data_IF_049536123855
#
_entry.id   IF_049536123855
#
_cell.length_a   1.000
_cell.length_b   1.000
_cell.length_c   1.000
_cell.angle_alpha   90.00
_cell.angle_beta   90.00
_cell.angle_gamma   90.00
#
_symmetry.space_group_name_H-M   'P 1'
#
loop_
_entity.id
_entity.type
_entity.pdbx_description
1 polymer ?
#
# COMPACT_ATOMS: atom_id res chain seq x y z
N UNK A 1 18.63 14.46 12.49
CA UNK A 1 18.09 14.31 12.35
C UNK A 1 18.48 13.80 12.04
N UNK A 2 18.06 14.06 12.16
CA UNK A 2 17.48 13.54 11.68
C UNK A 2 17.31 13.06 11.09
N UNK A 3 17.39 12.46 10.66
CA UNK A 3 16.81 11.95 10.12
C UNK A 3 16.40 11.45 10.03
N UNK A 4 16.17 11.91 10.52
CA UNK A 4 14.63 12.08 10.78
C UNK A 4 13.49 12.47 9.61
N UNK A 5 14.07 13.52 8.90
CA UNK A 5 13.52 14.22 8.42
C UNK A 5 13.25 12.89 6.96
N UNK A 6 14.15 11.84 7.22
CA UNK A 6 13.69 10.85 6.09
C UNK A 6 12.99 9.43 6.77
N UNK A 7 12.51 10.01 8.12
CA UNK A 7 12.15 9.33 8.75
C UNK A 7 10.72 9.54 8.78
N UNK A 8 9.68 8.92 8.48
CA UNK A 8 8.27 9.89 8.67
C UNK A 8 7.77 9.23 10.05
N UNK A 9 6.95 10.17 10.72
CA UNK A 9 6.72 9.66 12.07
C UNK A 9 4.75 9.40 11.06
N UNK A 10 5.02 7.98 11.13
CA UNK A 10 3.62 7.48 10.41
C UNK A 10 2.50 7.24 11.44
N UNK A 11 3.12 7.34 12.71
CA UNK A 11 1.99 7.13 14.39
C UNK A 11 0.72 7.90 13.89
N UNK A 12 0.53 9.27 13.54
CA UNK A 12 -0.15 9.55 13.51
C UNK A 12 -1.89 9.04 12.54
N UNK A 13 -1.53 8.19 11.73
CA UNK A 13 -2.15 7.21 11.14
C UNK A 13 -3.02 5.84 11.63
N UNK A 14 -2.09 5.97 13.08
CA UNK A 14 -2.91 4.61 13.67
C UNK A 14 -4.20 4.76 14.40
N UNK A 15 -4.81 5.89 14.61
CA UNK A 15 -5.70 6.40 14.92
C UNK A 15 -6.95 6.54 13.71
N UNK A 16 -6.37 6.47 12.54
CA UNK A 16 -7.10 6.95 11.54
C UNK A 16 -8.31 5.44 11.17
N UNK A 17 -9.81 5.79 11.42
CA UNK A 17 -10.67 4.77 10.89
C UNK A 17 -10.44 4.55 9.27
N UNK A 18 -9.64 4.85 8.46
CA UNK A 18 -9.87 4.58 7.58
C UNK A 18 -8.10 3.82 7.01
N UNK A 19 -8.55 2.70 6.67
CA UNK A 19 -6.97 2.15 6.47
C UNK A 19 -6.05 2.14 5.35
N UNK A 20 -4.73 2.29 6.22
CA UNK A 20 -4.08 3.13 5.79
C UNK A 20 -2.44 2.69 5.51
N UNK A 21 -1.93 2.39 4.31
CA UNK A 21 -0.62 1.88 4.31
C UNK A 21 0.18 2.29 3.15
N UNK A 22 1.59 2.08 3.17
CA UNK A 22 2.67 2.66 2.10
C UNK A 22 3.21 1.19 2.16
N UNK A 23 3.59 1.07 0.97
CA UNK A 23 4.35 0.23 0.03
C UNK A 23 4.96 0.40 -0.84
N UNK A 24 6.22 -0.47 -1.44
CA UNK A 24 7.38 -0.09 -2.07
C UNK A 24 6.92 -1.18 -3.72
N UNK A 25 6.44 -0.61 -4.22
CA UNK A 25 6.39 -1.39 -5.74
C UNK A 25 7.58 -2.11 -5.84
N UNK A 26 7.65 -3.61 -6.45
CA UNK A 26 8.77 -4.28 -6.37
C UNK A 26 8.87 -4.34 -8.13
N UNK A 27 9.62 -4.09 -8.70
CA UNK A 27 9.87 -4.32 -10.42
C UNK A 27 11.04 -5.22 -10.52
N UNK A 28 10.79 -6.10 -11.52
CA UNK A 28 11.66 -7.43 -12.16
C UNK A 28 12.94 -6.68 -13.24
N UNK A 29 13.44 -7.73 -13.64
CA UNK A 29 14.97 -6.90 -14.55
C UNK A 29 14.07 -6.12 -15.36
N UNK A 30 13.05 -6.91 -15.88
CA UNK A 30 12.35 -6.19 -17.42
C UNK A 30 12.00 -4.63 -16.49
N UNK A 31 11.99 -4.03 -15.65
CA UNK A 31 10.93 -3.02 -14.94
C UNK A 31 9.79 -3.13 -15.07
N UNK A 32 8.97 -4.36 -15.03
CA UNK A 32 7.49 -4.56 -14.52
C UNK A 32 7.10 -4.84 -13.54
N UNK A 33 6.16 -4.37 -12.68
CA UNK A 33 5.84 -4.67 -11.54
C UNK A 33 5.42 -5.81 -10.90
N UNK A 34 5.73 -5.95 -10.13
CA UNK A 34 5.64 -7.87 -9.88
C UNK A 34 4.93 -8.34 -8.32
N UNK A 35 5.43 -7.24 -7.27
CA UNK A 35 4.66 -7.14 -6.31
C UNK A 35 4.86 -6.31 -5.49
N UNK A 36 4.46 -6.27 -4.22
CA UNK A 36 4.99 -4.85 -3.46
C UNK A 36 4.74 -5.21 -1.95
N UNK A 37 6.07 -4.62 -1.22
CA UNK A 37 6.13 -4.60 0.32
C UNK A 37 5.74 -3.97 0.92
N UNK A 38 5.48 -3.93 1.99
CA UNK A 38 4.52 -3.19 3.31
C UNK A 38 5.59 -2.77 4.12
N UNK A 39 5.14 -1.30 3.85
CA UNK A 39 6.40 -0.61 4.55
C UNK A 39 5.73 0.02 5.82
N UNK A 40 4.02 0.13 6.06
CA UNK A 40 3.51 0.66 6.89
C UNK A 40 2.31 0.27 6.66
N UNK A 41 1.62 -0.05 7.68
CA UNK A 41 0.02 -0.41 7.53
C UNK A 41 -0.57 -0.27 9.03
N UNK A 42 -1.68 1.03 8.86
CA UNK A 42 -2.25 1.55 10.27
C UNK A 42 -3.19 0.04 10.66
N UNK A 43 -3.34 0.42 12.20
CA UNK A 43 -4.90 -1.01 12.58
C UNK A 43 -5.51 -0.84 11.70
N UNK A 44 -6.06 -0.03 11.37
CA UNK A 44 -7.35 -0.53 10.24
C UNK A 44 -7.11 -1.33 9.10
N UNK A 45 -6.15 -0.51 8.42
CA UNK A 45 -5.52 -1.87 7.69
C UNK A 45 -5.40 -2.93 7.61
N UNK A 46 -4.97 -3.14 9.06
CA UNK A 46 -4.45 -4.26 9.25
C UNK A 46 -5.54 -5.63 9.93
N UNK A 47 -6.29 -4.54 10.25
CA UNK A 47 -8.33 -5.51 10.93
C UNK A 47 -8.55 -5.54 9.12
N UNK A 48 -8.67 -5.03 9.10
CA UNK A 48 -9.29 -5.43 7.29
C UNK A 48 -8.55 -6.53 6.40
N UNK A 49 -7.27 -6.37 6.42
CA UNK A 49 -6.47 -7.64 5.91
C UNK A 49 -6.83 -8.83 6.84
N UNK A 50 -7.42 -8.49 7.99
CA UNK A 50 -7.01 -10.27 8.84
C UNK A 50 -6.22 -10.74 9.16
N UNK A 51 -4.64 -9.39 9.27
CA UNK A 51 -3.36 -10.04 10.31
C UNK A 51 -3.13 -9.31 11.16
N UNK A 52 -2.18 -9.57 11.72
CA UNK A 52 -2.04 -8.24 12.24
C UNK A 52 -0.34 -7.34 12.03
N UNK A 53 -0.25 -5.79 12.33
CA UNK A 53 0.40 -4.99 11.83
C UNK A 53 2.02 -5.40 11.34
N UNK A 54 2.23 -6.14 12.33
CA UNK A 54 3.37 -6.51 12.36
C UNK A 54 3.65 -8.21 11.54
N UNK A 55 3.01 -8.26 11.20
CA UNK A 55 2.84 -9.77 10.28
C UNK A 55 2.36 -9.14 8.97
N UNK A 56 2.08 -8.23 8.24
CA UNK A 56 1.88 -7.38 6.99
C UNK A 56 3.71 -6.65 6.73
N UNK A 57 4.17 -5.65 7.77
CA UNK A 57 4.81 -5.05 7.43
C UNK A 57 6.40 -5.85 7.11
N UNK A 58 7.00 -5.44 6.27
CA UNK A 58 8.01 -6.04 5.72
C UNK A 58 8.01 -7.29 4.39
N UNK A 59 6.46 -7.94 4.38
CA UNK A 59 6.31 -8.89 3.78
C UNK A 59 5.63 -8.10 2.20
N UNK A 60 5.79 -9.40 1.28
CA UNK A 60 5.21 -8.92 0.17
C UNK A 60 4.24 -9.54 0.32
N UNK A 61 2.86 -8.82 -0.75
CA UNK A 61 1.88 -8.98 -0.69
C UNK A 61 1.40 -10.57 -1.50
N UNK A 62 2.01 -10.84 -2.61
CA UNK A 62 2.05 -11.76 -2.83
C UNK A 62 2.37 -13.36 -2.38
N UNK A 63 3.70 -13.35 -1.17
CA UNK A 63 4.01 -14.15 -0.86
C UNK A 63 2.49 -14.05 0.25
N UNK A 64 2.03 -12.79 0.66
CA UNK A 64 1.32 -13.22 2.12
C UNK A 64 -0.33 -13.59 0.80
N UNK A 65 -0.49 -13.91 0.00
CA UNK A 65 -2.00 -13.98 -0.81
C UNK A 65 -1.30 -14.35 -1.97
N UNK A 66 -1.10 -15.47 -2.43
CA UNK A 66 -0.51 -15.87 -3.82
C UNK A 66 -1.13 -15.92 -4.72
N UNK A 67 -2.95 -16.17 -4.15
CA UNK A 67 -3.77 -16.24 -5.26
C UNK A 67 -4.44 -14.67 -5.69
N UNK A 68 -4.04 -13.58 -4.80
CA UNK A 68 -4.53 -12.55 -5.17
C UNK A 68 -4.31 -12.13 -6.34
N UNK A 69 -5.15 -10.96 -7.12
CA UNK A 69 -5.20 -10.89 -8.74
C UNK A 69 -3.82 -10.10 -8.58
N UNK A 70 -3.56 -10.02 -9.75
CA UNK A 70 -2.27 -9.37 -10.30
C UNK A 70 -3.21 -7.54 -11.05
N UNK A 71 -4.64 -7.62 -10.91
CA UNK A 71 -5.01 -6.42 -11.49
C UNK A 71 -5.12 -4.91 -10.66
N UNK A 72 -4.23 -4.73 -9.42
CA UNK A 72 -3.98 -4.15 -8.47
C UNK A 72 -2.30 -3.29 -8.82
N UNK A 73 -1.63 -4.27 -9.67
CA UNK A 73 -0.10 -3.95 -10.10
C UNK A 73 0.03 -2.99 -10.97
N UNK A 74 -0.45 -2.69 -11.90
CA UNK A 74 -0.66 -1.41 -12.99
C UNK A 74 -0.92 0.28 -12.13
N UNK A 75 -1.74 0.16 -11.54
CA UNK A 75 -2.20 0.88 -10.67
C UNK A 75 -1.26 1.79 -10.01
N UNK A 76 -0.76 0.93 -9.29
CA UNK A 76 0.38 1.21 -8.36
C UNK A 76 1.49 1.35 -8.59
N UNK A 77 1.83 0.68 -9.91
CA UNK A 77 2.89 1.24 -10.34
C UNK A 77 2.70 2.15 -10.67
N UNK A 78 1.92 2.57 -11.55
CA UNK A 78 1.75 3.96 -12.27
C UNK A 78 1.85 5.15 -11.04
N UNK A 79 1.36 4.88 -9.69
CA UNK A 79 1.27 5.81 -8.97
C UNK A 79 2.60 6.35 -8.56
N UNK A 80 3.45 5.00 -8.15
CA UNK A 80 4.46 4.84 -7.53
C UNK A 80 5.91 5.71 -8.74
N UNK A 81 5.45 5.34 -9.65
CA UNK A 81 6.94 5.72 -10.79
C UNK A 81 6.74 6.41 -11.85
N UNK A 82 5.44 6.96 -12.13
CA UNK A 82 4.98 7.53 -12.69
C UNK A 82 4.34 8.75 -12.09
N UNK A 83 4.35 9.21 -11.25
CA UNK A 83 3.37 9.81 -10.48
C UNK A 83 1.80 9.97 -11.23
N UNK A 84 1.03 8.94 -11.45
CA UNK A 84 -0.37 9.18 -11.61
C UNK A 84 -1.22 8.66 -10.61
N UNK A 85 -2.20 9.71 -9.82
CA UNK A 85 -2.76 8.69 -8.82
C UNK A 85 -3.75 8.57 -9.62
N UNK A 86 -4.62 7.05 -8.54
CA UNK A 86 -5.42 6.91 -9.09
C UNK A 86 -6.14 6.01 -8.15
N UNK A 87 -8.05 6.09 -8.62
CA UNK A 87 -9.22 5.72 -7.44
C UNK A 87 -9.33 4.56 -8.33
N UNK A 88 -9.41 3.33 -7.65
CA UNK A 88 -9.48 2.29 -8.14
C UNK A 88 -11.00 1.63 -7.19
N UNK A 89 -11.78 1.04 -7.71
CA UNK A 89 -12.96 0.64 -7.18
C UNK A 89 -13.47 -1.29 -7.56
N UNK A 90 -13.21 -2.40 -6.57
CA UNK A 90 -12.46 -2.76 -7.32
C UNK A 90 -12.73 -4.28 -6.08
N UNK A 91 -13.11 -5.87 -6.27
CA UNK A 91 -12.95 -6.30 -5.35
C UNK A 91 -11.93 -6.83 -5.09
N UNK A 92 -11.43 -7.33 -4.05
CA UNK A 92 -10.46 -7.76 -3.57
C UNK A 92 -10.76 -9.36 -2.92
N UNK A 93 -10.59 -10.23 -3.80
CA UNK A 93 -10.84 -11.68 -3.94
C UNK A 93 -10.47 -12.21 -2.20
N UNK A 94 -8.89 -11.89 -1.93
CA UNK A 94 -8.27 -12.44 -0.92
C UNK A 94 -8.79 -12.09 0.11
N UNK A 95 -9.76 -10.83 0.18
CA UNK A 95 -10.44 -10.61 1.39
C UNK A 95 -11.67 -10.64 1.64
N UNK A 96 -11.97 -10.89 0.40
CA UNK A 96 -13.28 -11.37 -0.36
C UNK A 96 -14.52 -10.03 0.54
N UNK A 97 -13.80 -8.51 0.13
CA UNK A 97 -14.47 -7.62 -0.17
C UNK A 97 -14.26 -6.49 -1.08
N UNK A 98 -15.44 -5.55 -1.17
CA UNK A 98 -15.05 -4.48 -2.04
C UNK A 98 -14.59 -3.41 -2.00
N UNK A 99 -13.54 -2.90 -2.78
CA UNK A 99 -12.46 -2.18 -2.35
C UNK A 99 -12.77 -0.72 -2.96
N UNK A 100 -12.60 0.79 -2.12
CA UNK A 100 -12.61 1.84 -2.75
C UNK A 100 -11.09 2.28 -2.52
N UNK A 101 -10.15 2.34 -3.71
CA UNK A 101 -8.56 2.83 -2.94
C UNK A 101 -8.48 3.84 -3.43
N UNK A 102 -7.53 4.60 -2.67
CA UNK A 102 -6.58 6.57 -3.32
C UNK A 102 -5.19 5.80 -3.37
N UNK A 103 -4.34 5.65 -4.60
CA UNK A 103 -3.24 5.28 -4.26
C UNK A 103 -2.50 6.56 -4.73
N UNK A 104 -1.16 7.02 -4.39
CA UNK A 104 -0.91 8.31 -4.67
C UNK A 104 0.62 8.49 -4.62
N UNK A 105 1.31 8.71 -4.76
CA UNK A 105 2.85 9.25 -4.13
C UNK A 105 3.28 9.74 -3.52
N UNK A 106 4.10 9.47 -2.60
CA UNK A 106 4.31 10.21 -1.57
C UNK A 106 5.12 11.20 -1.79
N UNK A 107 4.14 13.06 -1.92
CA UNK A 107 5.58 13.76 -2.19
C UNK A 107 6.87 14.12 -1.90
N UNK A 108 6.56 13.50 -0.55
CA UNK A 108 8.09 14.26 0.15
C UNK A 108 9.01 12.97 -0.25
N UNK A 109 9.10 12.21 -0.64
CA UNK A 109 9.63 11.42 -0.66
C UNK A 109 10.36 11.39 -2.66
N UNK A 110 11.66 11.70 -2.64
CA UNK A 110 12.34 11.69 -3.89
C UNK A 110 12.41 10.60 -4.80
N UNK A 111 12.31 9.43 -3.97
CA UNK A 111 12.80 8.17 -4.16
C UNK A 111 11.83 7.08 -4.67
N UNK A 112 11.91 6.59 -5.07
CA UNK A 112 10.10 5.89 -5.93
C UNK A 112 10.10 4.47 -5.59
N UNK A 113 10.48 4.44 -4.10
CA UNK A 113 10.22 3.07 -3.44
C UNK A 113 9.11 3.61 -2.04
N UNK A 114 8.90 4.86 -2.28
CA UNK A 114 8.12 5.10 -1.38
C UNK A 114 6.88 5.72 -1.36
N UNK A 115 6.12 5.39 -1.40
CA UNK A 115 4.43 5.58 -1.52
C UNK A 115 2.68 5.48 -0.72
N UNK A 116 1.99 6.37 -0.27
CA UNK A 116 1.17 6.64 0.10
C UNK A 116 -0.05 5.71 -0.20
N UNK A 117 -0.86 4.49 0.29
CA UNK A 117 -1.46 4.10 -0.16
C UNK A 117 -2.71 4.49 0.90
N UNK A 118 -3.72 5.43 0.39
CA UNK A 118 -4.83 5.69 1.66
C UNK A 118 -6.27 5.28 0.79
N UNK A 119 -6.73 3.92 1.93
CA UNK A 119 -8.02 3.47 2.11
C UNK A 119 -8.56 4.53 2.92
N UNK A 120 -10.18 4.74 2.49
CA UNK A 120 -11.02 5.07 3.09
C UNK A 120 -11.83 3.99 3.82
N UNK A 121 -12.33 4.13 5.00
CA UNK A 121 -12.79 2.84 6.12
C UNK A 121 -14.02 2.45 5.06
N UNK A 122 -14.51 3.57 4.61
CA UNK A 122 -16.24 3.62 3.82
C UNK A 122 -15.79 2.21 2.51
N UNK A 123 -14.38 2.41 2.17
CA UNK A 123 -14.17 2.08 1.12
C UNK A 123 -13.31 1.06 1.44
N UNK A 124 -13.28 0.50 1.62
CA UNK A 124 -12.69 -0.65 2.23
C UNK A 124 -11.68 -0.62 2.45
N UNK A 125 -10.67 -1.13 3.10
CA UNK A 125 -9.26 -1.07 2.60
C UNK A 125 -9.09 -0.66 4.21
#
# INVERSE_FOLDING_TARGET
MKKSNEHWDLSIHDYNPNGICVIHVELNEAAAPVDWTYVYCNPAFAEMKGLPAEKLVGQRFYTLFPTASRKWLKPYYEAAYKSIPCELDEIAEEIGAYLHVDAVPTASFRRPWAWNIRWPLSWIF
#
